data_IF_793242992837
#
_entry.id   IF_793242992837
#
_cell.length_a   1.000
_cell.length_b   1.000
_cell.length_c   1.000
_cell.angle_alpha   90.00
_cell.angle_beta   90.00
_cell.angle_gamma   90.00
#
_symmetry.space_group_name_H-M   'P 1'
#
loop_
_entity.id
_entity.type
_entity.pdbx_description
1 polymer ?
#
# COMPACT_ATOMS: atom_id res chain seq x y z
N UNK A 1 -63.91 8.82 18.40
CA UNK A 1 -63.16 6.98 17.84
C UNK A 1 -62.30 7.13 16.94
N UNK A 2 -61.00 7.04 17.15
CA UNK A 2 -59.83 6.98 16.51
C UNK A 2 -59.68 5.88 16.42
N UNK A 3 -59.59 5.76 14.61
CA UNK A 3 -59.61 4.33 13.76
C UNK A 3 -57.80 4.16 13.62
N UNK A 4 -57.90 3.20 14.25
CA UNK A 4 -56.39 2.16 14.30
C UNK A 4 -56.45 1.91 12.68
N UNK A 5 -55.12 2.68 12.22
CA UNK A 5 -54.63 2.10 10.49
C UNK A 5 -53.85 0.87 11.01
N UNK A 6 -54.83 -0.07 9.86
CA UNK A 6 -54.02 -1.30 10.04
C UNK A 6 -52.76 -1.04 9.53
N UNK A 7 -51.38 -1.42 10.11
CA UNK A 7 -50.21 -1.89 9.45
C UNK A 7 -50.16 -2.83 8.90
N UNK A 8 -49.80 -2.63 7.86
CA UNK A 8 -49.66 -3.69 6.86
C UNK A 8 -48.17 -4.34 7.26
N UNK A 9 -48.35 -5.62 6.98
CA UNK A 9 -47.68 -6.31 7.45
C UNK A 9 -46.41 -6.63 6.08
N UNK A 10 -45.07 -5.59 6.72
CA UNK A 10 -44.14 -6.06 5.81
C UNK A 10 -43.89 -7.66 5.51
N UNK A 11 -43.59 -8.71 4.68
CA UNK A 11 -43.61 -9.64 4.38
C UNK A 11 -41.97 -9.57 4.87
N UNK A 12 -41.53 -10.27 5.65
CA UNK A 12 -40.53 -10.26 6.28
C UNK A 12 -39.51 -11.03 5.17
N UNK A 13 -39.16 -10.23 3.88
CA UNK A 13 -38.00 -11.28 2.67
C UNK A 13 -37.28 -11.67 3.58
N UNK A 14 -36.52 -11.92 4.22
CA UNK A 14 -35.18 -12.76 5.14
C UNK A 14 -33.93 -11.72 4.72
N UNK A 15 -32.81 -12.31 5.33
CA UNK A 15 -31.74 -11.71 5.11
C UNK A 15 -31.04 -12.17 3.76
N UNK A 16 -30.86 -11.08 2.99
CA UNK A 16 -30.64 -10.92 1.55
C UNK A 16 -28.91 -11.35 1.88
N UNK A 17 -28.20 -11.42 2.51
CA UNK A 17 -27.23 -12.47 2.49
C UNK A 17 -26.76 -14.00 3.27
N UNK A 18 -28.39 -14.53 3.85
CA UNK A 18 -28.93 -15.64 4.05
C UNK A 18 -29.17 -16.22 2.69
N UNK A 19 -30.06 -15.54 1.84
CA UNK A 19 -30.71 -15.52 -0.08
C UNK A 19 -29.23 -15.62 -0.51
N UNK A 20 -28.46 -15.41 -0.44
CA UNK A 20 -27.15 -15.07 -0.99
C UNK A 20 -26.70 -16.38 -0.72
N UNK A 21 -26.38 -16.99 0.03
CA UNK A 21 -25.78 -18.33 0.73
C UNK A 21 -26.49 -19.11 0.60
N UNK A 22 -27.99 -19.36 0.57
CA UNK A 22 -28.65 -20.63 0.25
C UNK A 22 -28.85 -20.92 -1.46
N UNK A 23 -28.69 -19.59 -1.83
CA UNK A 23 -28.55 -19.70 -3.59
C UNK A 23 -27.15 -20.68 -3.95
N UNK A 24 -26.26 -20.00 -3.24
CA UNK A 24 -24.95 -20.27 -3.79
C UNK A 24 -24.74 -21.85 -3.12
N UNK A 25 -24.82 -22.51 -2.33
CA UNK A 25 -25.17 -23.69 -1.41
C UNK A 25 -25.62 -24.37 -2.42
N UNK A 26 -26.99 -24.21 -3.01
CA UNK A 26 -27.87 -25.26 -3.79
C UNK A 26 -27.39 -25.65 -5.52
N UNK A 27 -26.44 -24.14 -5.79
CA UNK A 27 -25.44 -24.15 -6.84
C UNK A 27 -24.00 -24.72 -7.20
N UNK A 28 -23.55 -24.11 -6.03
CA UNK A 28 -22.21 -24.81 -5.88
C UNK A 28 -21.50 -25.80 -5.01
N UNK A 29 -22.50 -26.58 -4.03
CA UNK A 29 -22.33 -26.93 -2.55
C UNK A 29 -23.21 -27.78 -2.97
N UNK A 30 -23.75 -28.19 -3.45
CA UNK A 30 -25.20 -29.52 -3.64
C UNK A 30 -26.09 -29.43 -2.60
N UNK A 31 -26.64 -28.29 -1.95
CA UNK A 31 -27.29 -28.14 -1.32
C UNK A 31 -26.29 -27.87 0.75
N UNK A 32 -25.35 -28.75 0.37
CA UNK A 32 -24.69 -28.90 2.04
C UNK A 32 -23.91 -27.83 2.47
N UNK A 33 -24.32 -26.39 1.65
CA UNK A 33 -23.41 -25.26 2.37
C UNK A 33 -24.79 -24.92 3.44
N UNK A 34 -25.74 -25.14 3.82
CA UNK A 34 -27.00 -24.99 5.17
C UNK A 34 -27.63 -26.30 5.49
N UNK A 35 -27.67 -26.65 6.57
CA UNK A 35 -27.77 -27.33 7.44
C UNK A 35 -29.62 -27.12 7.69
N UNK A 36 -30.55 -28.06 7.44
CA UNK A 36 -32.17 -27.14 7.82
C UNK A 36 -31.70 -27.75 9.58
N UNK A 37 -32.71 -26.32 9.88
CA UNK A 37 -33.06 -26.61 11.68
C UNK A 37 -33.85 -27.66 11.88
N UNK A 38 -33.14 -28.43 12.98
CA UNK A 38 -34.34 -29.77 13.35
C UNK A 38 -33.84 -29.88 15.20
N UNK A 39 -34.55 -30.24 15.59
CA UNK A 39 -34.89 -30.68 17.30
C UNK A 39 -34.05 -31.00 17.94
N UNK A 40 -33.15 -30.73 18.57
CA UNK A 40 -32.14 -31.42 19.52
C UNK A 40 -32.28 -31.83 21.11
N UNK A 41 -32.35 -32.36 21.62
CA UNK A 41 -31.67 -32.79 22.80
C UNK A 41 -30.58 -32.20 23.54
N UNK A 42 -30.24 -31.29 24.03
CA UNK A 42 -29.10 -30.53 24.49
C UNK A 42 -28.72 -31.16 25.96
N UNK A 43 -27.32 -31.86 26.44
CA UNK A 43 -27.62 -32.16 27.90
C UNK A 43 -27.54 -30.98 28.55
N UNK A 44 -27.75 -30.11 28.50
CA UNK A 44 -27.56 -28.69 29.56
C UNK A 44 -28.56 -28.26 28.78
N UNK A 45 -29.08 -27.60 27.91
CA UNK A 45 -30.03 -26.59 27.33
C UNK A 45 -31.29 -27.37 27.23
N UNK A 46 -31.57 -28.53 27.49
CA UNK A 46 -32.43 -29.15 26.94
C UNK A 46 -33.24 -29.15 25.42
N UNK A 47 -34.34 -29.22 25.32
CA UNK A 47 -34.83 -28.97 23.92
C UNK A 47 -34.50 -27.71 23.21
N UNK A 48 -33.45 -28.11 22.31
CA UNK A 48 -33.20 -26.56 21.08
C UNK A 48 -33.53 -27.18 19.77
N UNK A 49 -32.89 -26.35 19.11
CA UNK A 49 -33.42 -26.39 17.56
C UNK A 49 -31.47 -26.15 17.05
N UNK A 50 -31.07 -27.46 16.19
CA UNK A 50 -29.82 -27.31 15.43
C UNK A 50 -29.96 -27.11 14.25
N UNK A 51 -28.65 -26.47 13.16
CA UNK A 51 -29.36 -25.60 12.20
C UNK A 51 -27.98 -24.91 11.56
N UNK A 52 -28.61 -24.38 10.54
CA UNK A 52 -27.96 -23.02 9.86
C UNK A 52 -26.68 -23.33 8.77
N UNK A 53 -26.16 -22.14 8.77
CA UNK A 53 -24.95 -21.98 7.65
C UNK A 53 -23.55 -23.00 8.25
N UNK A 54 -23.27 -24.11 7.20
CA UNK A 54 -22.42 -24.98 7.64
C UNK A 54 -21.03 -23.73 7.76
N UNK A 55 -19.99 -23.98 8.75
CA UNK A 55 -18.91 -23.25 8.65
C UNK A 55 -18.15 -23.10 7.30
N UNK A 56 -17.41 -22.04 7.49
CA UNK A 56 -17.03 -21.46 6.22
C UNK A 56 -17.57 -21.55 4.90
N UNK A 57 -18.94 -21.81 4.88
CA UNK A 57 -19.53 -21.61 3.41
C UNK A 57 -19.35 -20.26 2.57
N UNK A 58 -19.59 -19.39 3.40
CA UNK A 58 -19.78 -17.65 3.42
C UNK A 58 -18.27 -17.04 2.67
N UNK A 59 -17.31 -17.57 3.43
CA UNK A 59 -16.30 -17.34 3.46
C UNK A 59 -14.62 -18.51 2.60
N UNK A 60 -15.26 -19.31 2.63
CA UNK A 60 -13.71 -20.45 2.13
C UNK A 60 -14.81 -20.88 0.71
N UNK A 61 -14.44 -20.67 -0.60
CA UNK A 61 -14.92 -21.10 -1.65
C UNK A 61 -14.82 -22.82 -1.59
N UNK A 62 -15.33 -23.58 -2.51
CA UNK A 62 -14.37 -25.24 -2.92
C UNK A 62 -13.54 -24.94 -3.48
N UNK A 63 -13.03 -26.33 -3.37
CA UNK A 63 -11.68 -26.26 -3.33
C UNK A 63 -11.32 -26.54 -5.18
N UNK A 64 -12.92 -26.48 -6.09
CA UNK A 64 -12.81 -26.75 -7.78
C UNK A 64 -12.97 -25.45 -8.46
N UNK A 65 -13.10 -24.46 -7.37
CA UNK A 65 -12.91 -22.86 -7.91
C UNK A 65 -11.43 -22.37 -7.55
N UNK A 66 -10.72 -22.71 -7.19
CA UNK A 66 -9.38 -22.54 -7.04
C UNK A 66 -8.60 -22.03 -8.15
N UNK A 67 -8.62 -23.06 -9.19
CA UNK A 67 -8.13 -22.50 -10.01
C UNK A 67 -8.46 -21.55 -10.75
N UNK A 68 -9.58 -21.30 -11.37
CA UNK A 68 -10.38 -19.93 -11.79
C UNK A 68 -10.35 -19.11 -10.90
N UNK A 69 -10.17 -18.87 -9.35
CA UNK A 69 -9.73 -17.60 -8.43
C UNK A 69 -8.56 -17.32 -8.64
N UNK A 70 -7.56 -18.10 -9.16
CA UNK A 70 -6.18 -17.68 -9.11
C UNK A 70 -5.84 -17.10 -10.45
N UNK A 71 -5.99 -17.34 -11.29
CA UNK A 71 -6.79 -16.69 -12.38
C UNK A 71 -6.41 -15.43 -12.70
N UNK A 72 -7.61 -15.59 -11.84
CA UNK A 72 -7.99 -14.22 -11.86
C UNK A 72 -7.56 -12.69 -11.10
N UNK A 73 -6.92 -13.55 -9.63
CA UNK A 73 -6.60 -12.57 -8.53
C UNK A 73 -5.03 -13.02 -8.94
N UNK A 74 -4.59 -13.36 -9.18
CA UNK A 74 -2.75 -13.49 -9.31
C UNK A 74 -2.13 -12.80 -10.40
N UNK A 75 -3.02 -12.39 -11.30
CA UNK A 75 -2.09 -11.24 -12.29
C UNK A 75 -2.21 -9.95 -11.83
N UNK A 76 -3.74 -9.84 -10.89
CA UNK A 76 -3.93 -8.54 -10.75
C UNK A 76 -3.07 -7.83 -9.31
N UNK A 77 -2.67 -9.00 -8.69
CA UNK A 77 -1.04 -8.73 -7.74
C UNK A 77 -0.27 -8.35 -8.08
N UNK A 78 0.37 -8.73 -9.43
CA UNK A 78 1.42 -8.35 -10.03
C UNK A 78 1.05 -6.69 -10.75
N UNK A 79 -0.15 -6.45 -10.93
CA UNK A 79 -0.43 -5.53 -11.65
C UNK A 79 -0.31 -4.56 -10.25
N UNK A 80 -0.76 -4.58 -9.21
CA UNK A 80 -0.53 -3.77 -7.82
C UNK A 80 0.78 -3.64 -7.44
N UNK A 81 1.60 -5.12 -7.45
CA UNK A 81 2.90 -4.34 -7.49
C UNK A 81 3.91 -3.42 -8.11
N UNK A 82 3.51 -3.65 -9.73
CA UNK A 82 4.12 -2.80 -10.63
C UNK A 82 3.65 -1.33 -10.20
N UNK A 83 2.54 -0.81 -9.59
CA UNK A 83 2.06 0.14 -8.91
C UNK A 83 2.36 1.18 -7.88
N UNK A 84 3.77 -0.19 -7.10
CA UNK A 84 4.39 0.21 -6.00
C UNK A 84 5.46 1.39 -6.19
N UNK A 85 5.46 2.77 -5.21
CA UNK A 85 5.86 3.31 -5.35
C UNK A 85 7.94 3.05 -5.59
N UNK A 86 8.53 3.82 -6.59
CA UNK A 86 10.19 3.64 -6.96
C UNK A 86 10.82 4.97 -7.26
N UNK A 87 11.57 5.23 -5.95
CA UNK A 87 12.54 6.31 -6.25
C UNK A 87 13.51 6.00 -6.86
N UNK A 88 13.98 7.09 -7.46
CA UNK A 88 15.05 7.14 -8.56
C UNK A 88 15.73 8.95 -8.60
N UNK A 89 16.83 8.54 -8.88
CA UNK A 89 17.68 10.15 -8.76
C UNK A 89 17.81 10.64 -10.46
N UNK A 90 16.23 11.12 -11.04
CA UNK A 90 16.25 11.54 -11.96
C UNK A 90 18.01 12.22 -12.39
N UNK A 91 17.81 13.58 -11.91
CA UNK A 91 18.71 14.28 -11.98
C UNK A 91 19.55 15.05 -11.33
N UNK A 92 21.01 15.00 -11.38
CA UNK A 92 21.81 16.11 -10.54
C UNK A 92 22.32 17.13 -11.32
N UNK A 93 22.43 18.21 -10.95
CA UNK A 93 22.93 19.65 -11.79
C UNK A 93 23.96 20.11 -10.56
N UNK A 94 25.28 20.48 -10.75
CA UNK A 94 26.53 20.97 -10.40
C UNK A 94 26.32 21.96 -10.76
N UNK A 95 26.77 23.12 -9.96
CA UNK A 95 26.86 24.76 -10.29
C UNK A 95 28.11 25.63 -9.20
N UNK A 96 29.14 25.40 -9.91
CA UNK A 96 30.24 26.56 -9.46
C UNK A 96 29.65 27.50 -9.27
N UNK A 97 29.87 27.90 -7.70
CA UNK A 97 30.15 29.39 -7.22
C UNK A 97 31.11 30.29 -6.89
N UNK A 98 32.13 29.45 -7.51
CA UNK A 98 33.52 29.92 -7.05
C UNK A 98 34.04 29.62 -5.70
N UNK A 99 35.19 30.32 -5.34
CA UNK A 99 35.75 29.74 -4.12
C UNK A 99 35.14 28.10 -3.64
N UNK A 100 35.88 27.55 -4.19
CA UNK A 100 35.57 26.04 -3.83
C UNK A 100 33.90 25.51 -3.47
N UNK A 101 33.12 26.03 -3.70
CA UNK A 101 31.71 26.29 -3.57
C UNK A 101 30.80 25.85 -4.54
N UNK A 102 30.11 24.87 -4.58
CA UNK A 102 28.82 24.11 -5.43
C UNK A 102 28.01 24.33 -4.90
N UNK A 103 26.52 24.19 -5.27
CA UNK A 103 25.14 24.36 -5.45
C UNK A 103 24.91 22.58 -6.43
N UNK A 104 24.38 22.02 -5.49
CA UNK A 104 23.95 20.68 -6.17
C UNK A 104 22.33 21.39 -6.06
N UNK A 105 22.13 21.16 -6.68
CA UNK A 105 20.11 20.37 -6.92
C UNK A 105 20.05 18.87 -7.71
N UNK A 106 19.25 18.38 -7.06
CA UNK A 106 18.86 17.17 -6.95
C UNK A 106 17.23 16.83 -7.53
N UNK A 107 16.89 16.25 -8.08
CA UNK A 107 15.49 15.90 -8.80
C UNK A 107 15.80 14.32 -8.35
N UNK A 108 14.90 13.64 -7.33
CA UNK A 108 14.03 12.53 -6.49
C UNK A 108 12.71 12.43 -7.13
N UNK A 109 12.48 11.55 -8.18
CA UNK A 109 11.49 11.08 -8.95
C UNK A 109 10.78 9.77 -8.35
N UNK A 110 9.36 9.75 -8.19
CA UNK A 110 8.89 8.54 -8.20
C UNK A 110 8.32 8.10 -9.36
N UNK A 111 8.63 7.33 -10.13
CA UNK A 111 8.36 6.36 -11.63
C UNK A 111 7.28 5.95 -11.04
N UNK A 112 6.68 5.39 -10.17
CA UNK A 112 5.33 4.57 -10.14
C UNK A 112 4.29 5.79 -9.68
N UNK A 113 2.88 4.93 -9.59
CA UNK A 113 1.50 5.25 -9.58
C UNK A 113 1.14 5.94 -7.69
N UNK A 114 1.35 4.73 -7.19
CA UNK A 114 0.95 4.82 -5.80
C UNK A 114 2.57 5.95 -5.01
N UNK A 115 1.98 6.75 -4.29
CA UNK A 115 2.85 7.54 -3.61
C UNK A 115 3.64 7.20 -2.54
N UNK A 116 4.93 7.90 -2.16
CA UNK A 116 5.48 7.56 -1.19
C UNK A 116 5.69 8.94 -0.10
N UNK A 117 4.97 8.42 0.85
CA UNK A 117 3.83 7.63 1.37
C UNK A 117 2.91 7.74 1.02
N UNK A 118 2.04 6.92 1.36
CA UNK A 118 0.18 7.32 1.10
C UNK A 118 -0.42 8.35 2.15
N UNK A 119 -1.62 8.61 1.49
CA UNK A 119 -2.19 9.61 2.86
C UNK A 119 -2.15 9.33 4.48
N UNK A 120 -1.99 7.50 4.14
CA UNK A 120 -2.61 7.06 5.79
C UNK A 120 -1.08 6.97 6.54
N UNK A 121 0.03 6.55 5.15
CA UNK A 121 1.74 6.69 5.86
C UNK A 121 1.56 8.22 6.17
N UNK A 122 1.65 9.31 5.47
CA UNK A 122 2.00 10.63 6.14
C UNK A 122 1.83 10.85 7.15
N UNK A 123 0.05 10.86 8.00
CA UNK A 123 -0.98 10.66 9.04
C UNK A 123 0.33 10.01 9.96
N UNK A 124 0.66 8.32 9.55
CA UNK A 124 1.06 7.41 10.88
C UNK A 124 2.41 7.51 10.66
N UNK A 125 2.97 8.64 9.87
CA UNK A 125 4.63 8.99 9.28
C UNK A 125 4.99 7.20 9.31
N UNK A 126 4.83 6.83 8.98
CA UNK A 126 4.99 5.06 8.04
C UNK A 126 4.93 5.20 6.61
N UNK A 127 5.73 4.58 5.88
CA UNK A 127 7.37 4.25 6.42
C UNK A 127 8.07 4.87 6.78
N UNK A 128 9.13 5.03 7.19
CA UNK A 128 9.99 6.02 7.50
C UNK A 128 10.28 7.01 6.39
N UNK A 129 11.24 7.99 6.06
CA UNK A 129 11.76 8.66 4.83
C UNK A 129 12.88 7.50 4.51
N UNK A 130 12.48 8.36 3.05
CA UNK A 130 13.62 7.57 2.20
C UNK A 130 14.99 8.88 2.53
N UNK A 131 16.25 8.52 2.27
CA UNK A 131 17.35 9.60 2.46
C UNK A 131 18.16 9.63 1.26
N UNK A 132 18.51 11.01 1.26
CA UNK A 132 19.48 11.08 0.43
C UNK A 132 20.92 11.13 1.20
N UNK A 133 22.19 10.68 1.05
CA UNK A 133 23.12 10.55 1.96
C UNK A 133 24.42 11.06 0.46
N UNK A 134 25.02 12.28 0.83
CA UNK A 134 26.31 12.52 0.00
C UNK A 134 27.30 12.27 1.01
N UNK A 135 28.15 11.33 0.03
CA UNK A 135 29.43 10.69 0.47
C UNK A 135 30.76 11.41 -0.31
N UNK A 136 31.31 12.22 0.61
CA UNK A 136 32.74 12.76 -0.55
C UNK A 136 33.66 12.98 1.06
N UNK A 137 34.84 13.38 0.10
CA UNK A 137 35.80 13.91 1.43
C UNK A 137 35.98 14.60 2.12
N UNK A 138 35.98 15.42 3.17
CA UNK A 138 36.20 16.80 3.52
C UNK A 138 35.34 17.75 3.15
N UNK A 139 33.78 17.39 2.99
CA UNK A 139 32.90 18.20 2.55
C UNK A 139 32.61 18.78 3.74
N UNK A 140 32.17 20.30 3.31
CA UNK A 140 31.98 21.44 4.64
C UNK A 140 30.91 21.44 3.43
N UNK A 141 29.29 21.26 4.57
CA UNK A 141 27.87 22.06 4.54
C UNK A 141 27.65 23.32 4.74
N UNK A 142 27.37 24.03 4.10
CA UNK A 142 27.10 25.68 4.09
C UNK A 142 25.65 25.63 3.84
N UNK A 143 25.14 24.73 3.48
CA UNK A 143 23.21 24.66 3.79
C UNK A 143 23.08 23.39 3.47
N UNK A 144 22.17 22.68 3.71
CA UNK A 144 21.58 21.49 3.88
C UNK A 144 22.15 20.40 4.23
N UNK A 145 21.90 19.05 4.57
CA UNK A 145 22.63 17.93 5.69
C UNK A 145 22.77 17.02 4.38
N UNK A 146 23.98 16.46 5.07
CA UNK A 146 24.93 15.07 4.44
C UNK A 146 24.02 14.49 4.86
N UNK A 147 22.91 14.03 5.24
CA UNK A 147 21.83 12.84 5.10
C UNK A 147 20.34 13.48 5.04
N UNK A 148 19.82 13.66 4.33
CA UNK A 148 18.32 14.47 3.88
C UNK A 148 17.46 13.56 4.18
N UNK A 149 16.40 13.60 4.85
CA UNK A 149 15.31 12.79 4.63
C UNK A 149 14.61 13.21 3.74
N UNK A 150 14.18 12.42 3.11
CA UNK A 150 12.99 12.49 1.53
C UNK A 150 11.28 12.36 2.17
N UNK A 151 10.44 13.05 2.88
CA UNK A 151 9.33 12.49 3.89
C UNK A 151 8.28 12.22 2.69
N UNK A 152 8.42 12.60 1.40
CA UNK A 152 7.07 12.51 0.38
C UNK A 152 7.64 12.96 -0.75
N UNK A 153 6.94 11.65 -1.56
CA UNK A 153 7.05 11.77 -3.25
C UNK A 153 6.06 11.44 -3.83
N UNK A 154 4.92 12.23 -4.34
CA UNK A 154 3.80 11.80 -5.07
C UNK A 154 3.84 10.54 -6.26
N UNK A 155 3.03 10.23 -6.67
CA UNK A 155 2.92 9.22 -7.59
C UNK A 155 2.87 9.92 -9.26
N UNK A 156 3.98 9.53 -9.88
CA UNK A 156 4.57 10.01 -11.35
C UNK A 156 5.03 11.63 -10.89
N UNK A 157 5.29 11.87 -9.84
CA UNK A 157 5.93 13.45 -9.43
C UNK A 157 7.44 13.27 -8.89
N UNK A 158 7.80 14.61 -9.09
CA UNK A 158 9.29 14.64 -8.66
C UNK A 158 9.35 15.57 -7.34
N UNK A 159 10.61 15.44 -6.86
CA UNK A 159 10.66 16.24 -5.54
C UNK A 159 12.22 16.77 -5.83
N UNK A 160 12.41 18.05 -5.17
CA UNK A 160 13.64 18.64 -5.44
C UNK A 160 14.62 19.00 -4.41
N UNK A 161 15.48 18.68 -4.33
CA UNK A 161 16.46 19.28 -3.13
C UNK A 161 17.63 19.70 -3.67
N UNK A 162 18.30 20.50 -2.78
CA UNK A 162 19.46 21.61 -3.16
C UNK A 162 20.34 21.88 -1.88
N UNK A 163 21.74 21.44 -1.87
CA UNK A 163 22.88 21.99 -0.97
C UNK A 163 23.85 22.88 -1.47
N UNK A 164 24.04 23.18 -0.55
CA UNK A 164 25.41 24.11 -0.69
C UNK A 164 26.64 23.91 -0.03
N UNK A 165 27.40 23.40 -0.89
CA UNK A 165 28.95 22.66 -0.13
C UNK A 165 29.90 23.29 -0.38
N UNK A 166 31.17 23.47 0.30
CA UNK A 166 32.41 23.57 0.07
C UNK A 166 33.34 22.32 -0.19
N UNK A 167 33.72 22.66 -1.35
CA UNK A 167 35.01 21.49 -1.03
C UNK A 167 36.68 22.35 -1.24
N UNK A 168 37.29 21.95 -0.93
CA UNK A 168 39.28 22.17 -1.10
C UNK A 168 39.24 21.59 -2.18
N UNK A 169 39.31 20.79 -2.80
CA UNK A 169 39.83 19.82 -3.91
C UNK A 169 38.99 19.31 -4.24
N UNK A 170 39.07 19.08 -6.24
CA UNK A 170 38.29 18.55 -7.10
C UNK A 170 38.15 17.11 -6.20
N UNK A 171 37.30 16.36 -6.82
CA UNK A 171 36.23 15.12 -6.21
C UNK A 171 35.22 14.71 -6.75
N UNK A 172 35.18 13.22 -6.58
CA UNK A 172 33.67 12.88 -6.82
C UNK A 172 32.86 12.44 -6.15
N UNK A 173 31.65 12.92 -5.75
CA UNK A 173 30.75 12.81 -4.97
C UNK A 173 30.35 11.80 -5.32
N UNK A 174 29.74 10.66 -4.20
CA UNK A 174 28.96 9.83 -4.31
C UNK A 174 27.14 10.06 -3.88
N UNK A 175 25.87 10.18 -4.39
CA UNK A 175 24.66 10.51 -4.02
C UNK A 175 23.96 9.07 -3.70
N UNK A 176 23.68 8.58 -2.75
CA UNK A 176 22.99 7.51 -2.29
C UNK A 176 21.28 7.93 -1.81
N UNK A 177 20.34 7.95 -2.73
CA UNK A 177 19.13 7.30 -2.66
C UNK A 177 18.62 6.39 -1.79
N UNK A 178 18.55 6.07 -0.22
CA UNK A 178 18.01 4.89 0.17
C UNK A 178 16.20 4.72 0.81
N UNK A 179 15.15 3.86 1.02
CA UNK A 179 14.36 3.40 1.41
C UNK A 179 14.38 2.13 1.71
N UNK A 180 13.40 1.99 2.50
CA UNK A 180 12.37 0.46 2.97
C UNK A 180 12.21 -0.07 1.90
N UNK A 181 11.12 0.38 1.41
CA UNK A 181 10.35 0.20 0.85
C UNK A 181 10.04 0.98 -0.59
N UNK A 182 10.85 1.48 -1.11
CA UNK A 182 10.35 2.19 -2.24
C UNK A 182 11.87 2.60 -3.60
N UNK A 183 12.47 1.46 -3.08
CA UNK A 183 13.92 0.77 -3.70
C UNK A 183 14.62 2.70 -3.39
N UNK A 184 15.79 2.37 -4.59
CA UNK A 184 16.69 3.34 -3.90
C UNK A 184 17.93 3.33 -5.00
N UNK A 185 18.58 4.58 -5.50
CA UNK A 185 19.47 5.10 -6.61
C UNK A 185 20.65 5.18 -6.04
N UNK A 186 22.06 5.12 -6.85
CA UNK A 186 23.09 5.28 -6.48
C UNK A 186 23.83 6.55 -7.80
N UNK A 187 23.97 7.84 -7.81
CA UNK A 187 24.91 8.51 -8.74
C UNK A 187 25.75 9.44 -8.20
N UNK A 188 27.08 9.25 -9.36
CA UNK A 188 28.23 10.05 -8.71
C UNK A 188 28.29 11.27 -9.35
N UNK A 189 29.08 11.88 -8.83
CA UNK A 189 28.87 13.85 -9.86
C UNK A 189 30.85 14.10 -9.68
N UNK A 190 31.27 14.45 -10.57
CA UNK A 190 32.25 15.41 -10.37
C UNK A 190 32.38 16.57 -9.83
N UNK A 191 33.11 17.46 -8.82
CA UNK A 191 33.28 18.72 -8.41
C UNK A 191 34.60 19.10 -8.69
N UNK A 192 34.71 20.50 -8.87
CA UNK A 192 36.28 21.02 -9.10
C UNK A 192 36.99 20.49 -10.50
N UNK A 193 35.96 20.86 -11.60
CA UNK A 193 36.34 20.75 -13.01
C UNK A 193 37.23 21.84 -13.25
#
# INVERSE_FOLDING_TARGET
MMKQQGGTEKKDDGDASIKALLAFSDRELEGKGFVKWEPYQHPDLGEVEIGGAVPFTENTPPASMIDSLLELQVPWVFELAEKLPRLSIREVKTTDLGDGVYRLEVWIENGKYLPFPTAMGERNQQPAPAVVLLEGENLEFLQGLPRTPVQKVGGMKVHREEWLIRSASPQTLTLRLTSKNAWGDVKTIKIGG
#
